data_IF_834986883344
#
_entry.id   IF_834986883344
#
_cell.length_a   1.000
_cell.length_b   1.000
_cell.length_c   1.000
_cell.angle_alpha   90.00
_cell.angle_beta   90.00
_cell.angle_gamma   90.00
#
_symmetry.space_group_name_H-M   'P 1'
#
loop_
_entity.id
_entity.type
_entity.pdbx_description
1 polymer ?
#
# COMPACT_ATOMS: atom_id res chain seq x y z
N UNK A 1 2.01 -12.10 11.02
CA UNK A 1 2.38 -11.16 12.31
C UNK A 1 1.72 -9.67 12.07
N UNK A 2 0.10 -10.21 12.63
CA UNK A 2 -0.32 -8.75 12.57
C UNK A 2 -0.91 -8.48 13.95
N UNK A 3 -0.73 -8.84 15.17
CA UNK A 3 -0.87 -8.53 16.57
C UNK A 3 -0.92 -7.03 17.12
N UNK A 4 -1.88 -6.78 17.90
CA UNK A 4 -1.49 -5.91 18.38
C UNK A 4 -0.42 -5.26 18.96
N UNK A 5 0.99 -5.71 19.75
CA UNK A 5 2.18 -5.21 19.96
C UNK A 5 2.62 -5.23 18.84
N UNK A 6 2.78 -5.98 17.59
CA UNK A 6 3.90 -5.78 16.54
C UNK A 6 3.54 -4.12 15.79
N UNK A 7 1.94 -4.20 15.68
CA UNK A 7 0.83 -2.69 14.99
C UNK A 7 1.47 -1.41 15.35
N UNK A 8 1.97 -1.66 17.18
CA UNK A 8 1.44 -0.40 17.46
C UNK A 8 3.19 -0.19 17.46
N UNK A 9 4.55 -0.86 17.35
CA UNK A 9 5.61 -0.68 17.42
C UNK A 9 6.47 -0.28 15.92
N UNK A 10 6.08 -1.24 14.72
CA UNK A 10 6.27 -1.37 13.46
C UNK A 10 6.49 0.16 12.90
N UNK A 11 5.99 1.28 13.06
CA UNK A 11 5.71 2.86 13.24
C UNK A 11 6.84 3.38 12.98
N UNK A 12 6.94 2.97 14.55
CA UNK A 12 8.65 3.72 15.05
C UNK A 12 9.65 3.20 14.50
N UNK A 13 10.03 2.09 14.44
CA UNK A 13 10.52 1.04 13.73
C UNK A 13 11.11 1.71 12.30
N UNK A 14 9.96 1.91 11.55
CA UNK A 14 9.85 2.20 10.25
C UNK A 14 10.61 3.53 9.98
N UNK A 15 10.63 4.39 10.99
CA UNK A 15 11.32 5.63 11.17
C UNK A 15 12.25 6.09 11.08
N UNK A 16 13.49 4.63 11.87
CA UNK A 16 14.62 4.70 11.85
C UNK A 16 15.57 4.43 11.01
N UNK A 17 16.38 5.58 10.44
CA UNK A 17 17.04 5.62 9.10
C UNK A 17 17.80 4.00 8.54
N UNK A 18 19.02 3.93 10.19
CA UNK A 18 19.25 2.62 10.03
C UNK A 18 18.50 1.50 9.51
N UNK A 19 17.65 1.36 10.04
CA UNK A 19 16.54 0.00 9.62
C UNK A 19 15.95 0.10 8.49
N UNK A 20 15.97 1.64 7.93
CA UNK A 20 15.23 1.81 6.46
C UNK A 20 16.38 1.48 5.14
N UNK A 21 17.52 2.34 5.63
CA UNK A 21 18.77 2.31 4.65
C UNK A 21 19.27 0.48 4.24
N UNK A 22 19.37 -0.54 5.87
CA UNK A 22 19.26 -1.81 5.94
C UNK A 22 18.44 -2.66 5.19
N UNK A 23 17.31 -2.02 5.15
CA UNK A 23 15.59 -2.56 3.98
C UNK A 23 15.94 -2.04 2.77
N UNK A 24 15.95 -0.94 2.24
CA UNK A 24 16.30 -0.42 0.72
C UNK A 24 17.12 -1.20 0.17
N UNK A 25 18.64 -1.83 0.86
CA UNK A 25 19.35 -2.29 -0.54
C UNK A 25 18.62 -3.98 -0.17
N UNK A 26 17.98 -4.60 0.36
CA UNK A 26 17.46 -5.44 -0.22
C UNK A 26 16.15 -5.59 -0.51
N UNK A 27 15.44 -4.58 -0.83
CA UNK A 27 14.14 -4.40 -1.13
C UNK A 27 14.75 -3.95 -2.98
N UNK A 28 15.43 -3.26 -3.65
CA UNK A 28 15.58 -2.92 -4.29
C UNK A 28 16.64 -4.40 -5.45
N UNK A 29 17.10 -4.97 -4.19
CA UNK A 29 17.41 -6.28 -4.68
C UNK A 29 16.65 -7.35 -5.50
N UNK A 30 15.71 -7.54 -5.06
CA UNK A 30 14.42 -8.16 -5.40
C UNK A 30 14.07 -7.41 -7.00
N UNK A 31 13.82 -5.98 -6.98
CA UNK A 31 13.42 -5.26 -8.02
C UNK A 31 14.26 -6.11 -9.43
N UNK A 32 15.86 -5.88 -9.38
CA UNK A 32 16.56 -5.91 -10.57
C UNK A 32 16.27 -7.19 -11.51
N UNK A 33 15.51 -8.51 -10.39
CA UNK A 33 14.96 -9.49 -11.29
C UNK A 33 13.46 -9.33 -12.55
N UNK A 34 13.19 -8.24 -12.27
CA UNK A 34 12.11 -7.59 -13.53
C UNK A 34 10.83 -8.29 -12.47
N UNK A 35 9.39 -7.43 -13.27
CA UNK A 35 8.31 -8.49 -12.63
C UNK A 35 7.91 -8.69 -11.89
N UNK A 36 8.31 -7.26 -10.86
CA UNK A 36 7.97 -7.51 -9.34
C UNK A 36 6.76 -6.49 -9.05
N UNK A 37 5.57 -7.17 -8.08
CA UNK A 37 4.91 -5.93 -7.67
C UNK A 37 5.14 -6.03 -6.41
N UNK A 38 5.45 -4.25 -6.15
CA UNK A 38 5.73 -4.28 -4.65
C UNK A 38 4.94 -3.58 -4.07
N UNK A 39 4.49 -3.72 -2.67
CA UNK A 39 3.12 -3.25 -2.25
C UNK A 39 3.63 -2.38 -1.08
N UNK A 40 3.40 -1.08 -0.75
CA UNK A 40 4.37 -0.22 0.70
C UNK A 40 3.96 1.19 0.31
N UNK A 41 4.12 1.73 1.30
CA UNK A 41 3.63 3.24 1.25
C UNK A 41 5.08 4.63 0.47
N UNK A 42 6.22 3.83 0.29
CA UNK A 42 7.16 4.74 -0.48
C UNK A 42 7.53 3.77 -1.56
N UNK A 43 6.67 3.26 -2.23
CA UNK A 43 7.47 2.18 -3.46
C UNK A 43 7.65 2.93 -4.46
N UNK A 44 6.86 3.69 -5.20
CA UNK A 44 7.26 4.45 -6.26
C UNK A 44 7.70 5.90 -6.31
N UNK A 45 8.13 6.28 -4.83
CA UNK A 45 8.53 7.72 -4.45
C UNK A 45 9.79 7.57 -3.92
N UNK A 46 11.03 6.42 -3.77
CA UNK A 46 11.99 6.17 -2.89
C UNK A 46 12.29 4.90 -3.51
N UNK A 47 11.70 3.73 -3.53
CA UNK A 47 12.16 2.62 -3.14
C UNK A 47 12.74 1.78 -4.88
N UNK A 48 11.39 2.30 -5.62
CA UNK A 48 11.53 2.02 -7.18
C UNK A 48 11.25 3.38 -7.92
N UNK A 49 11.75 3.99 -7.82
CA UNK A 49 11.00 5.47 -8.63
C UNK A 49 11.32 5.31 -9.70
N UNK A 50 11.82 3.96 -10.61
CA UNK A 50 11.36 4.31 -12.02
C UNK A 50 10.79 2.90 -12.57
N UNK A 51 9.97 2.63 -11.40
CA UNK A 51 9.00 1.21 -11.37
C UNK A 51 8.01 1.34 -13.13
N UNK A 52 8.03 0.82 -14.49
CA UNK A 52 6.93 1.27 -15.03
C UNK A 52 5.81 1.49 -14.91
N UNK A 53 5.01 0.78 -13.82
CA UNK A 53 3.27 1.07 -13.23
C UNK A 53 3.58 1.76 -12.17
N UNK A 54 2.65 2.78 -11.52
CA UNK A 54 2.78 3.35 -10.53
C UNK A 54 1.55 3.73 -9.65
N UNK A 55 0.60 2.71 -9.24
CA UNK A 55 -0.78 2.99 -8.50
C UNK A 55 -0.96 3.51 -6.88
N UNK A 56 -1.66 4.54 -6.92
CA UNK A 56 -1.66 5.27 -5.52
C UNK A 56 -3.21 4.63 -5.10
N UNK A 57 -3.42 3.24 -4.42
CA UNK A 57 -4.64 3.26 -4.42
C UNK A 57 -5.06 4.23 -3.14
N UNK A 58 -6.07 4.83 -3.16
CA UNK A 58 -7.10 5.07 -2.30
C UNK A 58 -8.97 4.62 -2.35
N UNK A 59 -9.27 5.29 -0.99
CA UNK A 59 -10.41 4.70 -0.41
C UNK A 59 -10.99 5.26 0.49
N UNK A 60 -12.55 6.07 0.93
CA UNK A 60 -12.85 6.53 1.88
C UNK A 60 -12.17 5.79 3.29
N UNK A 61 -12.34 6.51 4.10
CA UNK A 61 -11.65 6.54 5.39
C UNK A 61 -12.40 4.95 6.20
N UNK A 62 -13.78 5.14 6.22
CA UNK A 62 -14.98 4.30 6.39
C UNK A 62 -15.10 3.06 5.37
N UNK A 63 -14.92 3.10 4.93
CA UNK A 63 -15.04 1.97 3.64
C UNK A 63 -13.23 1.00 4.18
N UNK A 64 -12.39 2.32 4.14
CA UNK A 64 -11.29 1.73 4.76
C UNK A 64 -11.14 0.94 5.95
N UNK A 65 -12.09 1.35 6.99
CA UNK A 65 -12.41 1.09 8.71
C UNK A 65 -13.16 -0.56 8.48
N UNK A 66 -14.25 -0.64 7.64
CA UNK A 66 -15.33 -1.94 7.41
C UNK A 66 -14.14 -2.63 6.80
N UNK A 67 -13.65 -2.85 5.76
CA UNK A 67 -12.29 -3.55 5.22
C UNK A 67 -11.35 -4.07 6.60
N UNK A 68 -10.82 -3.46 6.99
CA UNK A 68 -9.82 -3.55 8.63
C UNK A 68 -10.76 -4.51 9.04
N UNK A 69 -12.35 -4.29 9.90
CA UNK A 69 -12.17 -5.03 10.84
C UNK A 69 -13.24 -6.34 10.00
N UNK A 70 -13.40 -6.21 8.88
CA UNK A 70 -13.63 -8.00 8.18
C UNK A 70 -12.34 -8.78 8.56
N UNK A 71 -11.13 -7.76 8.34
CA UNK A 71 -9.55 -8.60 8.13
C UNK A 71 -9.59 -9.24 9.29
N UNK A 72 -9.88 -8.93 10.46
CA UNK A 72 -10.21 -9.09 11.85
C UNK A 72 -11.02 -10.18 12.24
N UNK A 73 -12.14 -10.55 11.48
CA UNK A 73 -13.27 -11.36 11.93
C UNK A 73 -14.72 -10.82 12.33
N UNK A 74 -14.93 -9.47 12.07
CA UNK A 74 -15.78 -8.83 12.21
C UNK A 74 -16.65 -8.07 11.00
N UNK A 75 -17.25 -9.59 11.09
CA UNK A 75 -18.23 -9.43 9.29
C UNK A 75 -19.03 -8.20 9.43
N UNK A 76 -19.91 -7.84 9.75
CA UNK A 76 -20.87 -6.18 10.06
C UNK A 76 -20.61 -5.57 11.09
N UNK A 77 -19.31 -4.68 10.80
CA UNK A 77 -19.12 -3.33 12.26
C UNK A 77 -20.10 -2.83 12.46
N UNK A 78 -20.39 -2.21 13.16
CA UNK A 78 -21.69 -1.94 13.67
C UNK A 78 -21.00 0.24 13.10
N UNK A 79 -21.84 1.13 13.33
CA UNK A 79 -21.17 2.23 12.99
C UNK A 79 -20.17 2.95 14.05
N UNK A 80 -20.43 2.38 15.36
CA UNK A 80 -19.58 2.93 16.81
C UNK A 80 -17.98 2.57 16.04
N UNK A 81 -17.94 1.19 16.03
CA UNK A 81 -16.71 0.58 15.86
C UNK A 81 -16.30 0.20 14.45
N UNK A 82 -16.74 0.48 13.70
CA UNK A 82 -16.27 1.28 12.52
C UNK A 82 -15.59 3.16 12.38
N UNK A 83 -16.12 3.73 13.42
CA UNK A 83 -15.85 5.22 14.00
C UNK A 83 -14.60 4.85 14.60
N UNK A 84 -14.42 4.31 15.67
CA UNK A 84 -13.25 3.95 16.22
C UNK A 84 -12.21 3.70 14.93
N UNK A 85 -12.21 2.40 14.43
CA UNK A 85 -11.31 2.56 13.68
C UNK A 85 -10.71 2.85 12.39
N UNK A 86 -12.12 3.87 11.62
CA UNK A 86 -11.62 4.56 10.58
C UNK A 86 -10.61 5.79 11.75
N UNK A 87 -10.64 6.40 13.10
CA UNK A 87 -9.85 7.36 13.43
C UNK A 87 -8.52 6.67 13.78
N UNK A 88 -7.92 5.48 14.41
CA UNK A 88 -6.92 5.13 14.04
C UNK A 88 -6.47 4.57 13.35
N UNK A 89 -6.99 4.56 11.90
CA UNK A 89 -6.47 4.75 10.69
C UNK A 89 -6.24 6.25 10.34
N UNK A 90 -6.84 6.84 10.57
CA UNK A 90 -6.64 8.12 10.40
C UNK A 90 -5.47 8.85 11.09
N UNK A 91 -5.43 8.33 12.38
CA UNK A 91 -3.86 8.96 12.95
C UNK A 91 -2.41 8.27 12.50
N UNK A 92 -2.67 7.18 12.21
CA UNK A 92 -1.76 6.50 11.60
C UNK A 92 -1.37 7.08 10.33
N UNK A 93 -2.42 7.26 9.15
CA UNK A 93 -2.50 7.89 7.65
C UNK A 93 -1.46 9.13 7.66
N UNK A 94 -1.92 9.93 8.78
CA UNK A 94 -1.07 11.63 9.52
C UNK A 94 -0.31 10.92 9.65
N UNK A 95 0.06 10.56 10.80
CA UNK A 95 1.68 10.12 10.95
C UNK A 95 2.45 9.54 9.77
N UNK A 96 1.99 8.50 9.03
CA UNK A 96 2.78 8.21 7.63
C UNK A 96 3.02 9.58 6.69
N UNK A 97 2.19 10.61 6.82
CA UNK A 97 1.91 11.27 5.41
C UNK A 97 3.17 12.56 6.07
N UNK A 98 3.34 13.17 7.35
CA UNK A 98 3.98 13.99 7.78
C UNK A 98 5.30 13.52 8.14
N UNK A 99 5.96 12.13 7.99
CA UNK A 99 7.13 11.72 8.50
C UNK A 99 8.01 12.35 7.22
N UNK A 100 9.19 13.26 8.09
CA UNK A 100 10.33 13.74 7.30
C UNK A 100 10.93 12.78 6.36
N UNK A 101 11.26 11.18 6.74
CA UNK A 101 11.51 10.64 5.69
C UNK A 101 10.77 9.77 4.79
N UNK A 102 10.64 9.83 3.45
CA UNK A 102 10.14 8.76 2.54
C UNK A 102 8.35 9.09 3.09
N UNK A 103 7.98 10.00 3.32
CA UNK A 103 6.10 10.38 3.12
C UNK A 103 5.62 9.43 2.30
N UNK A 104 4.27 8.81 2.99
CA UNK A 104 3.03 8.70 2.37
C UNK A 104 2.38 9.63 1.31
N UNK A 105 2.71 9.44 -0.29
CA UNK A 105 2.51 10.29 -1.04
C UNK A 105 2.77 10.12 -2.03
N UNK A 106 1.10 9.69 -3.03
CA UNK A 106 1.26 9.74 -4.58
C UNK A 106 3.05 10.06 -4.78
N UNK A 107 3.19 9.30 -5.99
CA UNK A 107 4.54 9.89 -7.38
C UNK A 107 3.81 10.62 -7.70
N UNK A 108 4.58 11.78 -8.61
CA UNK A 108 3.85 12.49 -9.55
C UNK A 108 3.16 12.00 -10.77
N UNK A 109 4.09 10.23 -11.09
CA UNK A 109 3.61 10.14 -12.65
C UNK A 109 2.81 8.99 -11.87
N UNK A 110 1.84 8.59 -10.40
CA UNK A 110 1.53 7.70 -10.10
C UNK A 110 0.02 7.86 -10.68
N UNK A 111 -1.14 6.75 -10.94
CA UNK A 111 -2.42 6.55 -10.92
C UNK A 111 -3.13 6.55 -10.13
N UNK A 112 -3.68 7.37 -9.40
CA UNK A 112 -4.44 7.51 -8.25
C UNK A 112 -5.94 6.72 -8.58
N UNK A 113 -6.09 5.33 -8.16
CA UNK A 113 -7.30 4.68 -7.79
C UNK A 113 -8.05 4.78 -6.88
N UNK A 114 -9.06 5.46 -6.92
CA UNK A 114 -10.30 5.30 -6.21
C UNK A 114 -10.65 3.86 -6.15
N UNK A 115 -10.93 3.07 -5.33
CA UNK A 115 -11.34 1.59 -5.07
C UNK A 115 -12.42 1.77 -3.45
N UNK A 116 -13.03 2.93 -3.38
CA UNK A 116 -14.57 3.26 -2.42
C UNK A 116 -15.47 2.46 -3.50
N UNK A 117 -16.15 1.83 -2.43
CA UNK A 117 -17.52 0.97 -2.76
C UNK A 117 -17.21 -0.27 -3.90
N UNK A 118 -15.49 -0.36 -4.25
CA UNK A 118 -15.66 -1.70 -5.28
C UNK A 118 -15.02 -2.98 -4.08
N UNK A 119 -15.24 -4.21 -4.97
CA UNK A 119 -15.17 -5.28 -4.37
C UNK A 119 -13.63 -6.25 -4.48
N UNK A 120 -13.41 -6.97 -3.95
CA UNK A 120 -12.07 -7.16 -3.90
C UNK A 120 -11.46 -7.93 -5.53
N UNK A 121 -12.85 -8.13 -6.19
CA UNK A 121 -12.40 -8.52 -7.63
C UNK A 121 -12.17 -7.26 -8.57
N UNK A 122 -13.22 -6.27 -8.56
CA UNK A 122 -12.94 -4.81 -9.24
C UNK A 122 -11.69 -4.58 -8.94
N UNK A 123 -10.95 -4.35 -7.57
CA UNK A 123 -10.07 -3.36 -7.30
C UNK A 123 -9.04 -4.60 -7.79
N UNK A 124 -8.58 -6.06 -8.15
CA UNK A 124 -7.92 -6.61 -9.21
C UNK A 124 -7.77 -6.42 -10.12
N UNK A 125 -8.97 -6.31 -10.91
CA UNK A 125 -9.26 -5.55 -12.49
C UNK A 125 -8.99 -4.75 -12.87
N UNK A 126 -9.00 -3.48 -11.67
CA UNK A 126 -8.94 -2.39 -12.51
C UNK A 126 -7.25 -2.53 -11.91
N UNK A 127 -6.29 -2.88 -11.14
CA UNK A 127 -4.96 -2.78 -11.12
C UNK A 127 -4.68 -3.77 -11.97
N UNK A 128 -5.06 -4.74 -12.39
CA UNK A 128 -4.32 -5.96 -13.75
C UNK A 128 -4.55 -4.80 -15.28
N UNK A 129 -5.51 -4.20 -15.06
CA UNK A 129 -5.79 -3.67 -16.58
C UNK A 129 -4.64 -2.36 -16.15
N UNK A 130 -3.99 -1.24 -15.75
CA UNK A 130 -3.24 -0.11 -15.63
C UNK A 130 -1.57 -0.98 -15.80
N UNK A 131 -1.78 -1.97 -15.02
CA UNK A 131 -0.11 -2.99 -15.06
C UNK A 131 0.25 -3.18 -16.94
N UNK A 132 -1.48 -4.15 -17.31
CA UNK A 132 -0.87 -4.48 -18.90
C UNK A 132 -1.31 -3.27 -19.87
N UNK A 133 -1.87 -2.26 -19.65
CA UNK A 133 -1.71 -1.12 -20.71
C UNK A 133 -0.15 -0.18 -20.15
N UNK A 134 0.88 -0.46 -18.82
CA UNK A 134 2.11 -0.34 -18.81
C UNK A 134 2.95 -1.00 -19.75
N UNK A 135 2.60 -2.45 -19.39
CA UNK A 135 3.40 -3.41 -20.67
C UNK A 135 2.62 -4.25 -21.27
N UNK A 136 2.32 -4.58 -22.24
CA UNK A 136 1.05 -5.65 -23.11
C UNK A 136 1.48 -7.01 -22.85
N UNK A 137 3.06 -7.08 -22.59
CA UNK A 137 3.67 -8.31 -22.43
C UNK A 137 3.32 -9.29 -20.96
N UNK A 138 3.58 -8.58 -19.95
CA UNK A 138 3.18 -8.52 -18.36
C UNK A 138 2.50 -9.88 -18.35
N UNK A 139 1.21 -9.72 -19.49
CA UNK A 139 0.39 -11.54 -18.95
C UNK A 139 1.46 -12.76 -19.88
N UNK A 140 1.87 -11.96 -20.76
CA UNK A 140 2.30 -13.46 -21.73
C UNK A 140 3.13 -14.33 -20.18
N UNK A 141 3.06 -15.24 -20.48
CA UNK A 141 3.82 -16.61 -19.58
C UNK A 141 5.09 -16.86 -20.01
N UNK A 142 5.83 -16.02 -21.31
CA UNK A 142 7.01 -16.57 -21.70
C UNK A 142 8.06 -15.66 -21.05
N UNK A 143 8.70 -16.24 -20.16
CA UNK A 143 10.34 -16.34 -19.54
C UNK A 143 11.26 -15.91 -20.69
N UNK A 144 11.31 -14.48 -20.30
CA UNK A 144 12.73 -14.11 -21.52
C UNK A 144 14.38 -13.88 -20.68
#
# INVERSE_FOLDING_TARGET
LRTDLVTARVSSAARLPAVRNWLLGHQRALGRWGRLVADGRDMGTVVFPGAGTKVFLEADLTERARRRLRDRGVAEPDPETTAREAERLEARDRKDRTRETAPLRAAPDAVRLDTTGLDFDAQVEAVVALAREADPDAGSGQMR
#
